data_IF_589717273120
#
_entry.id   IF_589717273120
#
_cell.length_a   1.000
_cell.length_b   1.000
_cell.length_c   1.000
_cell.angle_alpha   90.00
_cell.angle_beta   90.00
_cell.angle_gamma   90.00
#
_symmetry.space_group_name_H-M   'P 1'
#
loop_
_entity.id
_entity.type
_entity.pdbx_description
1 polymer ?
#
# COMPACT_ATOMS: atom_id res chain seq x y z
N UNK A 1 -12.12 18.75 -20.11
CA UNK A 1 -13.00 17.91 -19.47
C UNK A 1 -11.56 16.79 -18.05
N UNK A 2 -12.19 16.88 -17.04
CA UNK A 2 -11.68 16.52 -15.88
C UNK A 2 -11.27 14.92 -16.37
N UNK A 3 -9.71 14.40 -15.79
CA UNK A 3 -9.09 13.12 -15.81
C UNK A 3 -9.32 12.17 -14.66
N UNK A 4 -9.74 13.58 -13.40
CA UNK A 4 -10.13 12.63 -12.09
C UNK A 4 -11.46 11.88 -11.64
N UNK A 5 -12.52 12.84 -12.67
CA UNK A 5 -13.75 12.10 -11.90
C UNK A 5 -13.92 12.05 -13.48
N UNK A 6 -14.82 10.83 -13.04
CA UNK A 6 -16.04 10.11 -14.40
C UNK A 6 -17.49 10.40 -14.54
N UNK A 7 -17.83 9.99 -15.30
CA UNK A 7 -19.67 10.86 -15.68
C UNK A 7 -20.44 10.52 -14.23
N UNK A 8 -20.10 9.08 -13.40
CA UNK A 8 -20.93 8.72 -12.94
C UNK A 8 -20.26 9.36 -11.03
N UNK A 9 -19.62 9.94 -11.44
CA UNK A 9 -18.86 11.13 -10.58
C UNK A 9 -19.70 12.44 -10.41
N UNK A 10 -19.74 12.89 -11.67
CA UNK A 10 -20.12 13.92 -12.00
C UNK A 10 -21.56 13.98 -11.86
N UNK A 11 -22.73 13.13 -12.45
CA UNK A 11 -23.93 12.94 -11.69
C UNK A 11 -24.05 13.11 -10.03
N UNK A 12 -23.44 12.32 -9.53
CA UNK A 12 -23.68 12.61 -7.77
C UNK A 12 -23.11 14.00 -7.40
N UNK A 13 -22.32 14.66 -8.11
CA UNK A 13 -21.45 16.11 -7.71
C UNK A 13 -22.95 17.16 -8.13
N UNK A 14 -23.29 16.48 -9.79
CA UNK A 14 -24.40 17.79 -9.88
C UNK A 14 -25.66 17.51 -9.25
N UNK A 15 -26.23 16.27 -8.85
CA UNK A 15 -27.41 16.02 -7.92
C UNK A 15 -26.87 16.65 -6.54
N UNK A 16 -25.68 16.83 -5.92
CA UNK A 16 -25.45 17.44 -4.84
C UNK A 16 -25.25 18.81 -4.62
N UNK A 17 -25.15 19.75 -5.81
CA UNK A 17 -24.63 20.95 -6.00
C UNK A 17 -23.05 21.09 -5.53
N UNK A 18 -22.19 19.87 -6.33
CA UNK A 18 -20.64 19.98 -5.41
C UNK A 18 -19.81 20.24 -7.05
N UNK A 19 -20.32 20.06 -7.97
CA UNK A 19 -19.23 19.97 -8.78
C UNK A 19 -18.32 21.22 -9.25
N UNK A 20 -18.67 22.61 -8.62
CA UNK A 20 -17.64 23.45 -8.55
C UNK A 20 -16.86 23.26 -7.24
N UNK A 21 -17.11 22.49 -6.68
CA UNK A 21 -15.95 22.31 -5.19
C UNK A 21 -15.58 21.12 -6.07
N UNK A 22 -15.84 20.30 -6.62
CA UNK A 22 -14.71 18.98 -7.21
C UNK A 22 -14.07 19.51 -7.90
N UNK A 23 -14.12 20.48 -8.57
CA UNK A 23 -12.81 20.87 -9.63
C UNK A 23 -12.14 21.90 -9.12
N UNK A 24 -12.72 22.55 -8.42
CA UNK A 24 -11.53 23.44 -7.14
C UNK A 24 -10.82 22.65 -6.46
N UNK A 25 -11.14 21.18 -5.96
CA UNK A 25 -10.58 20.23 -5.26
C UNK A 25 -8.91 19.27 -6.53
N UNK A 26 -9.88 19.12 -7.77
CA UNK A 26 -9.00 18.74 -8.72
C UNK A 26 -7.82 19.65 -9.07
N UNK A 27 -8.22 21.27 -9.22
CA UNK A 27 -6.97 22.13 -9.47
C UNK A 27 -6.25 21.80 -8.34
N UNK A 28 -6.41 22.60 -7.06
CA UNK A 28 -6.06 22.59 -5.52
C UNK A 28 -4.65 21.14 -4.45
N UNK A 29 -5.33 20.27 -4.99
CA UNK A 29 -5.57 19.16 -3.88
C UNK A 29 -5.05 17.86 -4.94
N UNK A 30 -5.10 17.96 -6.40
CA UNK A 30 -4.49 16.51 -7.08
C UNK A 30 -3.52 16.72 -7.94
N UNK A 31 -2.69 16.00 -6.96
CA UNK A 31 -0.98 16.16 -8.02
C UNK A 31 -0.52 14.96 -8.44
N UNK A 32 0.27 14.91 -9.55
CA UNK A 32 1.00 13.48 -10.21
C UNK A 32 2.33 13.47 -9.69
N UNK A 33 2.79 14.29 -8.70
CA UNK A 33 4.36 14.42 -7.88
C UNK A 33 4.14 14.05 -6.30
N UNK A 34 4.95 13.45 -5.81
CA UNK A 34 4.81 13.41 -4.82
C UNK A 34 5.84 14.75 -4.08
N UNK A 35 5.13 15.78 -3.36
CA UNK A 35 6.32 16.39 -2.38
C UNK A 35 6.80 16.50 -1.14
N UNK A 36 7.73 16.92 -0.71
CA UNK A 36 8.49 16.64 0.40
C UNK A 36 7.59 16.42 1.62
N UNK A 37 6.48 17.16 1.83
CA UNK A 37 5.82 16.63 3.06
C UNK A 37 5.15 15.99 3.25
N UNK A 38 4.71 15.25 2.07
CA UNK A 38 3.77 13.97 1.58
C UNK A 38 4.72 12.56 1.62
N UNK A 39 6.47 12.76 1.05
CA UNK A 39 6.96 11.90 1.10
C UNK A 39 7.18 11.51 3.18
N UNK A 40 8.20 12.94 3.36
CA UNK A 40 8.07 12.49 5.19
C UNK A 40 6.68 11.96 6.03
N UNK A 41 5.38 12.50 5.09
CA UNK A 41 4.04 11.47 5.72
C UNK A 41 4.12 9.66 5.44
N UNK A 42 4.80 9.51 3.98
CA UNK A 42 4.42 8.14 3.91
C UNK A 42 5.50 7.59 4.42
N UNK A 43 7.29 8.28 5.01
CA UNK A 43 7.89 6.97 5.38
C UNK A 43 8.02 7.25 6.61
N UNK A 44 7.28 7.99 7.14
CA UNK A 44 6.67 8.19 9.10
C UNK A 44 5.85 7.16 9.00
N UNK A 45 5.19 5.92 8.01
CA UNK A 45 4.10 5.03 8.25
C UNK A 45 4.84 3.89 8.67
N UNK A 46 4.38 3.09 9.55
CA UNK A 46 4.68 1.63 9.69
C UNK A 46 3.42 0.88 9.36
N UNK A 47 2.24 0.93 8.76
CA UNK A 47 1.37 0.66 7.28
C UNK A 47 1.05 1.35 6.47
N UNK A 48 -0.10 0.59 5.43
CA UNK A 48 -0.79 1.72 4.25
C UNK A 48 -1.39 0.48 4.10
N UNK A 49 -2.41 0.49 3.25
CA UNK A 49 -3.65 -0.26 2.59
C UNK A 49 -3.76 -0.45 1.31
N UNK A 50 -3.41 -1.14 0.48
CA UNK A 50 -3.00 -1.77 -1.01
C UNK A 50 -4.68 -2.06 -1.76
N UNK A 51 -5.01 -1.67 -2.46
CA UNK A 51 -6.26 -2.03 -3.54
C UNK A 51 -5.52 -2.23 -4.80
N UNK A 52 -5.86 -3.47 -5.34
CA UNK A 52 -5.64 -3.85 -6.81
C UNK A 52 -7.11 -4.62 -6.99
N UNK A 53 -7.02 -4.66 -8.50
CA UNK A 53 -7.96 -6.12 -9.02
C UNK A 53 -7.52 -6.88 -10.05
N UNK A 54 -7.94 -8.03 -10.44
CA UNK A 54 -8.00 -8.45 -11.39
C UNK A 54 -7.86 -8.12 -12.57
N UNK A 55 -7.91 -9.14 -14.02
CA UNK A 55 -8.44 -8.51 -14.97
C UNK A 55 -9.72 -8.59 -15.05
N UNK A 56 -11.01 -9.23 -14.29
CA UNK A 56 -12.52 -9.26 -14.54
C UNK A 56 -12.98 -8.00 -13.60
N UNK A 57 -11.85 -6.91 -13.35
CA UNK A 57 -11.89 -5.77 -12.28
C UNK A 57 -12.49 -6.16 -10.88
N UNK A 58 -12.43 -7.61 -10.57
CA UNK A 58 -12.76 -7.84 -8.65
C UNK A 58 -11.59 -7.37 -7.92
N UNK A 59 -12.20 -6.60 -7.16
CA UNK A 59 -11.60 -5.30 -6.22
C UNK A 59 -10.78 -6.33 -4.81
N UNK A 60 -9.93 -6.25 -4.69
CA UNK A 60 -9.05 -6.72 -3.16
C UNK A 60 -8.39 -5.65 -2.58
N UNK A 61 -8.48 -5.62 -1.32
CA UNK A 61 -7.48 -4.99 -0.69
C UNK A 61 -6.87 -5.27 0.29
N UNK A 62 -5.78 -4.98 0.50
CA UNK A 62 -5.07 -5.79 1.71
C UNK A 62 -4.16 -4.99 2.68
N UNK A 63 -3.82 -5.42 3.72
CA UNK A 63 -2.89 -4.10 4.76
C UNK A 63 -1.54 -4.51 4.59
N UNK A 64 -0.52 -4.11 4.31
CA UNK A 64 0.95 -3.52 4.14
C UNK A 64 1.97 -3.61 5.20
N UNK A 65 2.49 -4.22 6.30
CA UNK A 65 2.68 -3.94 7.09
C UNK A 65 4.21 -3.92 7.47
N UNK A 66 5.09 -3.05 8.07
CA UNK A 66 7.16 -2.97 8.44
C UNK A 66 7.01 -2.11 9.25
N UNK A 67 8.68 -1.91 9.81
CA UNK A 67 8.96 -0.57 10.30
C UNK A 67 8.64 0.54 9.13
N UNK A 68 8.96 1.74 10.22
CA UNK A 68 9.12 3.13 9.52
C UNK A 68 9.72 3.35 8.53
N UNK A 69 9.33 3.70 7.65
CA UNK A 69 10.57 3.95 6.42
C UNK A 69 10.25 2.46 5.27
N UNK A 70 9.76 1.83 5.46
CA UNK A 70 9.61 0.73 4.95
C UNK A 70 8.97 0.92 3.22
N UNK A 71 7.94 1.80 3.20
CA UNK A 71 7.42 2.49 2.54
C UNK A 71 8.40 3.58 1.72
N UNK A 72 9.28 3.52 0.49
CA UNK A 72 10.36 4.55 0.16
C UNK A 72 9.45 5.49 -0.74
N UNK A 73 9.97 6.85 -0.91
CA UNK A 73 9.98 7.58 -1.87
C UNK A 73 11.02 7.82 -3.30
N UNK A 74 11.04 6.62 -3.46
CA UNK A 74 12.84 7.13 -4.21
C UNK A 74 12.97 8.04 -5.49
N UNK A 75 11.73 8.67 -5.98
CA UNK A 75 11.72 10.25 -6.58
C UNK A 75 10.48 10.66 -6.45
N UNK A 76 9.90 11.66 -7.03
CA UNK A 76 8.69 12.52 -6.93
C UNK A 76 7.60 11.78 -7.93
N UNK A 77 7.91 10.86 -8.42
CA UNK A 77 7.01 10.04 -9.43
C UNK A 77 7.08 8.70 -9.15
N UNK A 78 7.89 7.98 -7.76
CA UNK A 78 8.00 6.79 -7.62
C UNK A 78 8.14 6.23 -6.42
N UNK A 79 7.09 5.71 -5.59
CA UNK A 79 7.02 4.80 -4.28
C UNK A 79 7.73 3.08 -4.66
N UNK A 80 8.34 2.28 -3.77
CA UNK A 80 8.93 1.32 -3.59
C UNK A 80 8.50 0.88 -2.38
N UNK A 81 8.08 -0.60 -2.12
CA UNK A 81 8.13 -1.26 -0.57
C UNK A 81 7.94 -3.06 -1.31
N UNK A 82 8.61 -3.57 0.03
CA UNK A 82 9.07 -5.02 -0.01
C UNK A 82 7.24 -5.67 0.13
N UNK A 83 7.85 -7.37 -0.08
CA UNK A 83 6.92 -8.11 0.14
C UNK A 83 7.32 -9.44 1.11
N UNK A 84 7.19 -9.56 2.10
CA UNK A 84 7.58 -10.64 2.79
C UNK A 84 6.57 -11.62 2.57
N UNK A 85 7.46 -12.86 2.75
CA UNK A 85 6.72 -14.12 3.21
C UNK A 85 5.48 -13.90 3.92
N UNK A 86 4.44 -14.64 3.77
CA UNK A 86 2.95 -14.61 3.67
C UNK A 86 2.38 -16.05 4.40
N UNK A 87 0.58 -15.87 3.58
CA UNK A 87 0.18 -16.61 3.60
C UNK A 87 -0.05 -17.51 2.72
N UNK A 88 0.95 -17.44 1.18
CA UNK A 88 0.80 -18.03 -0.16
C UNK A 88 0.15 -17.71 -0.77
N UNK A 89 -0.89 -16.89 -0.82
CA UNK A 89 -2.15 -16.92 -1.94
C UNK A 89 -1.57 -15.52 -2.94
N UNK A 90 -0.83 -14.66 -2.53
CA UNK A 90 -0.45 -13.65 -3.26
C UNK A 90 -1.23 -12.94 -4.17
N UNK A 91 -2.53 -12.75 -3.59
CA UNK A 91 -3.79 -11.83 -4.28
C UNK A 91 -3.23 -10.75 -4.98
N UNK A 92 -2.50 -9.70 -4.19
CA UNK A 92 -2.13 -8.70 -4.97
C UNK A 92 -1.31 -9.06 -5.66
N UNK A 93 -0.22 -9.36 -5.72
CA UNK A 93 0.95 -9.91 -6.63
C UNK A 93 0.41 -10.24 -7.46
N UNK A 94 -0.51 -11.34 -7.83
CA UNK A 94 -0.94 -12.21 -9.12
C UNK A 94 -2.04 -11.17 -9.47
N UNK A 95 -2.80 -10.14 -9.19
CA UNK A 95 -3.77 -9.18 -9.80
C UNK A 95 -2.70 -8.49 -10.37
N UNK A 96 -1.24 -7.68 -9.31
CA UNK A 96 -0.61 -6.59 -10.48
C UNK A 96 -0.12 -7.59 -11.80
N UNK A 97 0.21 -8.78 -12.39
CA UNK A 97 0.41 -8.96 -13.53
C UNK A 97 -0.73 -8.86 -14.33
N UNK A 98 -1.65 -9.17 -14.07
CA UNK A 98 -2.92 -8.76 -14.96
C UNK A 98 -3.38 -7.65 -15.30
N UNK A 99 -2.94 -6.72 -14.17
CA UNK A 99 -3.15 -5.45 -14.31
C UNK A 99 -2.63 -4.66 -12.80
N UNK A 100 -2.09 -3.74 -13.73
CA UNK A 100 -0.72 -2.87 -12.95
C UNK A 100 -1.25 -2.14 -11.86
N UNK A 101 -2.76 -1.36 -12.24
CA UNK A 101 -3.12 -0.22 -11.56
C UNK A 101 -3.50 -0.51 -10.13
N UNK A 102 -3.40 0.35 -8.74
CA UNK A 102 -2.99 0.32 -8.01
C UNK A 102 -3.52 1.45 -7.31
N UNK A 103 -4.27 1.31 -5.86
CA UNK A 103 -4.70 2.07 -4.92
C UNK A 103 -3.82 2.02 -3.91
N UNK A 104 -3.35 3.34 -3.33
CA UNK A 104 -2.70 2.96 -1.75
C UNK A 104 -3.15 4.29 -0.75
N UNK A 105 -3.79 3.53 0.74
CA UNK A 105 -4.19 4.45 1.45
C UNK A 105 -3.47 4.80 2.43
N UNK A 106 -2.36 5.72 2.88
CA UNK A 106 -1.38 6.24 4.18
C UNK A 106 -2.81 6.77 4.74
N UNK A 107 -2.38 6.39 6.28
CA UNK A 107 -3.18 7.02 7.62
C UNK A 107 -2.33 7.34 8.45
N UNK A 108 -1.99 8.52 9.32
CA UNK A 108 -1.91 8.63 10.99
C UNK A 108 -3.39 8.35 11.69
N UNK A 109 -3.61 7.50 12.45
CA UNK A 109 -4.21 7.42 13.08
C UNK A 109 -3.71 7.98 14.55
N UNK A 110 -2.69 8.26 15.04
CA UNK A 110 -2.29 9.20 16.51
C UNK A 110 -2.38 10.90 15.75
N UNK A 111 -1.93 11.22 14.92
CA UNK A 111 -2.24 12.23 14.25
C UNK A 111 -3.10 12.34 12.70
N UNK A 112 -4.52 12.66 12.91
CA UNK A 112 -5.24 12.68 12.19
C UNK A 112 -4.74 12.85 10.89
N UNK A 113 -4.31 12.43 9.83
CA UNK A 113 -3.51 12.46 8.37
C UNK A 113 -3.91 11.51 7.52
N UNK A 114 -4.36 11.88 6.19
CA UNK A 114 -4.96 10.78 5.16
C UNK A 114 -3.78 11.57 4.07
N UNK A 115 -3.47 10.35 3.07
CA UNK A 115 -2.85 10.93 1.99
C UNK A 115 -3.26 9.33 1.20
N UNK A 116 -3.92 9.33 -0.42
CA UNK A 116 -4.31 8.76 -0.95
C UNK A 116 -3.59 8.76 -2.36
N UNK A 117 -2.87 7.40 -3.20
CA UNK A 117 -2.54 7.64 -3.78
C UNK A 117 -2.53 6.24 -5.08
N UNK A 118 -2.67 6.82 -6.23
CA UNK A 118 -3.21 6.26 -7.25
C UNK A 118 -1.48 5.92 -8.55
N UNK A 119 -1.78 4.43 -8.94
CA UNK A 119 -0.15 4.23 -9.76
C UNK A 119 -0.35 3.08 -10.23
N UNK A 120 0.80 2.35 -11.15
CA UNK A 120 0.82 1.75 -11.78
C UNK A 120 2.04 0.64 -11.29
N UNK A 121 1.89 -0.56 -10.80
CA UNK A 121 3.07 -1.15 -9.91
C UNK A 121 3.31 -2.16 -11.12
N UNK A 122 4.93 -2.55 -10.49
CA UNK A 122 5.54 -3.27 -11.29
C UNK A 122 6.19 -4.21 -10.15
N UNK A 123 6.84 -5.49 -10.53
CA UNK A 123 7.62 -6.83 -9.65
C UNK A 123 9.01 -6.49 -9.93
N UNK A 124 10.07 -6.45 -9.10
CA UNK A 124 11.81 -6.63 -9.52
C UNK A 124 12.04 -7.42 -8.27
N UNK A 125 12.30 -8.72 -8.61
CA UNK A 125 12.86 -9.03 -7.76
C UNK A 125 14.37 -9.21 -7.58
N UNK A 126 15.30 -8.59 -8.58
CA UNK A 126 16.38 -8.17 -7.58
C UNK A 126 16.75 -6.72 -7.83
N UNK A 127 16.20 -5.89 -7.20
CA UNK A 127 15.90 -4.06 -7.10
C UNK A 127 16.53 -3.96 -5.70
N UNK A 128 17.66 -3.03 -6.56
CA UNK A 128 18.48 -2.26 -5.53
C UNK A 128 18.37 -2.00 -4.08
N UNK A 129 16.94 -1.79 -3.84
CA UNK A 129 16.61 -1.80 -2.44
C UNK A 129 16.69 -2.77 -1.65
N UNK A 130 16.48 -4.17 -2.38
CA UNK A 130 16.01 -5.41 -1.52
C UNK A 130 17.25 -5.47 -0.42
N UNK A 131 18.30 -5.23 -0.60
CA UNK A 131 19.36 -5.94 0.64
C UNK A 131 18.62 -4.67 1.87
N UNK A 132 18.17 -3.78 1.65
CA UNK A 132 17.78 -2.76 2.85
C UNK A 132 16.39 -3.16 3.27
N UNK A 133 15.97 -4.04 2.94
CA UNK A 133 14.68 -4.90 3.43
C UNK A 133 14.51 -6.58 3.82
N UNK A 134 15.21 -6.52 5.37
CA UNK A 134 15.31 -7.65 5.80
C UNK A 134 14.32 -9.12 5.29
N UNK A 135 14.22 -10.00 4.89
CA UNK A 135 13.53 -11.02 4.72
C UNK A 135 12.46 -11.09 3.37
N UNK A 136 12.59 -9.78 2.79
CA UNK A 136 11.82 -9.53 1.76
C UNK A 136 12.07 -10.41 0.24
N UNK A 137 11.04 -11.00 -0.14
CA UNK A 137 11.26 -11.50 -0.98
C UNK A 137 11.39 -11.04 -2.45
N UNK A 138 10.56 -9.64 -2.73
CA UNK A 138 10.70 -8.50 -3.96
C UNK A 138 10.66 -7.63 -3.33
N UNK A 139 10.93 -6.82 -4.21
CA UNK A 139 10.30 -5.08 -3.91
C UNK A 139 9.22 -4.96 -4.98
N UNK A 140 8.47 -4.08 -4.80
CA UNK A 140 7.08 -3.41 -5.58
C UNK A 140 7.54 -1.96 -5.90
N UNK A 141 7.61 -1.96 -7.00
CA UNK A 141 7.76 -0.32 -6.98
C UNK A 141 6.37 0.57 -8.13
N UNK A 142 5.78 1.64 -7.48
CA UNK A 142 4.63 1.93 -7.86
C UNK A 142 5.11 3.16 -8.74
N UNK A 143 5.00 3.78 -10.09
CA UNK A 143 4.60 4.89 -10.80
C UNK A 143 3.67 5.61 -10.52
N UNK A 144 3.58 6.83 -10.00
CA UNK A 144 2.26 7.52 -9.57
C UNK A 144 2.11 8.21 -10.35
N UNK A 145 0.69 8.41 -10.25
CA UNK A 145 -0.09 8.59 -11.70
C UNK A 145 -1.16 9.72 -10.93
N UNK A 146 -1.54 9.44 -9.50
CA UNK A 146 -2.14 10.49 -8.83
C UNK A 146 -1.98 10.16 -7.00
N UNK A 147 -1.60 11.58 -6.92
CA UNK A 147 -1.59 12.13 -5.30
C UNK A 147 -2.83 13.22 -5.17
N UNK A 148 -3.32 12.47 -3.69
CA UNK A 148 -3.97 13.38 -3.56
C UNK A 148 -4.50 13.42 -2.00
N UNK A 149 -4.41 14.34 -1.25
CA UNK A 149 -4.18 14.86 -0.10
C UNK A 149 -5.86 14.59 0.27
N UNK A 150 -6.61 14.28 1.28
CA UNK A 150 -7.53 14.24 1.98
C UNK A 150 -7.92 14.90 3.51
N UNK A 151 -8.53 15.81 3.66
CA UNK A 151 -9.14 16.35 4.90
C UNK A 151 -9.53 15.06 5.73
N UNK A 152 -8.76 15.08 7.17
CA UNK A 152 -8.57 14.33 8.27
C UNK A 152 -10.38 14.17 8.63
N UNK A 153 -11.31 14.67 8.32
CA UNK A 153 -12.51 13.89 8.74
C UNK A 153 -12.97 12.83 8.64
N UNK A 154 -13.40 12.33 10.00
CA UNK A 154 -13.54 10.63 10.42
C UNK A 154 -12.86 10.18 10.52
N UNK A 155 -12.04 10.36 10.32
CA UNK A 155 -10.08 9.42 10.69
C UNK A 155 -10.19 9.25 12.36
N UNK A 156 -10.75 8.42 12.84
CA UNK A 156 -11.09 7.74 14.11
C UNK A 156 -9.20 7.75 14.94
N UNK A 157 -9.32 8.16 16.31
CA UNK A 157 -8.22 8.41 16.67
C UNK A 157 -7.53 7.03 17.18
N UNK A 158 -6.32 6.40 17.12
CA UNK A 158 -6.21 5.11 17.38
C UNK A 158 -4.43 5.52 17.98
N UNK A 159 -4.20 4.43 18.82
CA UNK A 159 -2.64 4.64 19.09
C UNK A 159 -2.22 3.20 19.42
N UNK A 160 -1.20 3.12 18.41
CA UNK A 160 -0.20 1.92 18.87
C UNK A 160 0.28 1.12 20.19
N UNK A 161 0.06 0.12 19.73
CA UNK A 161 -0.02 -0.59 21.44
C UNK A 161 1.00 -1.02 21.41
N UNK A 162 1.84 -1.95 20.48
CA UNK A 162 3.12 -2.60 19.96
C UNK A 162 2.86 -2.93 18.72
N UNK A 163 4.22 -3.04 18.32
CA UNK A 163 4.72 -3.63 16.82
C UNK A 163 4.69 -4.82 17.22
N UNK A 164 4.02 -5.23 15.45
CA UNK A 164 3.93 -6.52 15.46
C UNK A 164 5.94 -7.56 15.13
N UNK A 165 5.25 -8.34 16.19
CA UNK A 165 6.62 -9.53 16.18
C UNK A 165 7.39 -9.89 14.40
N UNK A 166 6.21 -10.05 13.76
CA UNK A 166 6.46 -10.27 12.52
C UNK A 166 6.77 -9.72 11.37
N UNK A 167 7.32 -8.54 12.02
CA UNK A 167 7.40 -7.33 11.28
C UNK A 167 9.15 -7.53 10.84
N UNK A 168 9.90 -8.26 10.01
CA UNK A 168 11.21 -8.19 9.37
C UNK A 168 12.14 -7.41 9.92
N UNK A 169 12.83 -7.07 10.86
CA UNK A 169 13.83 -6.25 10.86
C UNK A 169 15.46 -6.56 11.35
N UNK A 170 16.44 -5.68 10.91
CA UNK A 170 17.92 -6.62 11.07
C UNK A 170 18.17 -7.03 12.39
N UNK A 171 19.27 -7.98 12.45
CA UNK A 171 19.60 -8.74 14.25
C UNK A 171 18.63 -9.30 14.59
N UNK A 172 17.24 -9.87 14.10
CA UNK A 172 16.41 -10.78 14.90
C UNK A 172 15.80 -11.24 13.97
N UNK A 173 15.51 -12.79 14.30
CA UNK A 173 15.28 -13.53 13.10
C UNK A 173 13.58 -13.72 13.25
N UNK A 174 12.81 -13.46 12.30
CA UNK A 174 11.78 -13.47 12.73
C UNK A 174 10.70 -14.76 12.98
N UNK A 175 9.90 -14.27 14.09
CA UNK A 175 8.76 -16.06 14.47
C UNK A 175 8.00 -16.11 13.57
N UNK A 176 8.10 -17.87 13.25
CA UNK A 176 7.17 -18.25 12.93
C UNK A 176 5.43 -18.14 13.38
N UNK A 177 4.76 -17.64 12.56
CA UNK A 177 3.52 -17.71 12.58
C UNK A 177 2.64 -19.10 13.13
N UNK A 178 1.99 -18.90 14.29
CA UNK A 178 1.66 -20.49 14.93
C UNK A 178 0.56 -20.71 13.86
N UNK A 179 -0.14 -19.96 12.78
CA UNK A 179 -1.21 -20.91 12.29
C UNK A 179 -0.09 -21.80 10.85
N UNK A 180 1.27 -21.65 10.82
CA UNK A 180 1.81 -22.29 10.04
C UNK A 180 2.14 -23.97 10.34
N UNK A 181 2.56 -23.76 11.81
CA UNK A 181 2.38 -24.90 12.79
C UNK A 181 1.40 -25.79 13.01
N UNK A 182 0.02 -25.20 12.53
CA UNK A 182 -1.33 -26.38 12.43
C UNK A 182 -0.90 -27.19 11.81
N UNK A 183 -2.16 -28.39 12.12
CA UNK A 183 -2.51 -29.81 11.36
C UNK A 183 -2.86 -29.63 9.95
N UNK A 184 -3.46 -28.41 9.98
CA UNK A 184 -4.06 -28.10 8.46
C UNK A 184 -3.25 -27.77 7.31
N UNK A 185 -2.28 -26.90 7.89
CA UNK A 185 -1.28 -26.18 7.37
C UNK A 185 -0.06 -26.93 6.71
N UNK A 186 0.60 -27.38 7.78
CA UNK A 186 2.43 -27.66 8.20
C UNK A 186 2.48 -29.01 7.15
N UNK A 187 1.89 -29.54 6.50
CA UNK A 187 2.35 -30.72 5.35
C UNK A 187 1.83 -30.16 3.94
N UNK A 188 1.31 -28.80 3.93
CA UNK A 188 1.56 -28.21 2.66
C UNK A 188 2.31 -26.98 2.88
N UNK A 189 3.28 -27.09 3.21
CA UNK A 189 4.10 -25.53 3.29
C UNK A 189 4.86 -25.63 2.59
N UNK A 190 5.98 -24.88 1.71
CA UNK A 190 6.72 -24.55 1.12
C UNK A 190 8.33 -25.80 1.25
N UNK A 191 8.80 -26.26 0.84
CA UNK A 191 9.83 -27.16 1.08
C UNK A 191 10.85 -26.70 2.21
N UNK A 192 11.41 -25.17 1.92
CA UNK A 192 12.34 -24.57 2.72
C UNK A 192 11.62 -23.36 3.87
N UNK A 193 10.57 -24.09 4.20
CA UNK A 193 9.97 -23.13 5.27
C UNK A 193 10.09 -23.69 6.39
N UNK A 194 10.61 -22.71 8.12
CA UNK A 194 11.38 -23.02 8.90
C UNK A 194 10.12 -23.55 9.89
N UNK A 195 8.63 -23.89 9.40
CA UNK A 195 7.74 -24.56 10.35
C UNK A 195 7.43 -25.75 9.67
N UNK A 196 7.71 -26.16 8.22
CA UNK A 196 8.03 -27.35 7.94
C UNK A 196 9.29 -28.17 8.57
N UNK A 197 8.75 -28.29 10.00
CA UNK A 197 10.06 -29.46 10.85
C UNK A 197 9.17 -30.79 11.17
#
# INVERSE_FOLDING_TARGET
MSKFYHDGSRELQDRFDTRRLADRIEQRLIGTRIGDEDKAFIESLDMFFLATSDADNQPSCSYKGGEPGFVRVVDPGTIAFPTYDGNGMFLSMGNLAQNRRVGMLFIDFLRPKRLRISGEATIHLDDPLLPAYPEAQFVVRVAVTQVFPNCPRYVHKYALVERSSFVPHAGCATPVPNWKRSDWAKDVLPENDPARK
#
